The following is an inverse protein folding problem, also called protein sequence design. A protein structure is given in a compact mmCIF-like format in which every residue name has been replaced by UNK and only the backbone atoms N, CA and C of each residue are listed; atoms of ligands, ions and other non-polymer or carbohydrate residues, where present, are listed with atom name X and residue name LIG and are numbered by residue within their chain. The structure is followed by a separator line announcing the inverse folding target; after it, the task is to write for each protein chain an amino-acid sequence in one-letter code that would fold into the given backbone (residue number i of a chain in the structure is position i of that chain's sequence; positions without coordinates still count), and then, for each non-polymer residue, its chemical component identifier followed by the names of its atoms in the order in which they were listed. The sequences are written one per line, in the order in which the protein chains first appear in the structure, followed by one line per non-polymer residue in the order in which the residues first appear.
data_IF_401885733082
#
_entry.id   IF_401885733082
#
_cell.length_a   1.000
_cell.length_b   1.000
_cell.length_c   1.000
_cell.angle_alpha   90.00
_cell.angle_beta   90.00
_cell.angle_gamma   90.00
#
_symmetry.space_group_name_H-M   'P 1'
#
loop_
_entity.id
_entity.type
_entity.pdbx_description
1 polymer ?
2 non-polymer ?
3 water ?
#
# COMPACT_ATOMS: atom_id res chain seq x y z
N UNK A 4 -20.74 9.08 -11.68
CA UNK A 4 -20.82 7.61 -11.62
C UNK A 4 -19.46 6.96 -11.85
N UNK A 5 -19.27 5.83 -11.18
CA UNK A 5 -18.09 4.99 -11.21
C UNK A 5 -18.07 4.03 -12.41
N UNK A 6 -19.22 3.79 -13.08
CA UNK A 6 -19.29 2.89 -14.24
C UNK A 6 -18.67 3.57 -15.45
N UNK A 7 -17.63 2.93 -16.04
CA UNK A 7 -17.00 3.43 -17.26
C UNK A 7 -17.37 2.49 -18.42
N UNK A 8 -18.02 3.04 -19.45
CA UNK A 8 -18.42 2.26 -20.61
C UNK A 8 -17.16 1.82 -21.41
N UNK A 9 -17.11 0.58 -21.98
CA UNK A 9 -15.90 0.16 -22.74
C UNK A 9 -15.48 1.12 -23.84
N UNK A 10 -16.45 1.82 -24.46
CA UNK A 10 -16.21 2.79 -25.53
C UNK A 10 -15.46 4.05 -25.02
N UNK A 11 -15.47 4.29 -23.69
CA UNK A 11 -14.81 5.43 -23.05
C UNK A 11 -13.35 5.10 -22.70
N UNK A 12 -12.90 3.89 -23.04
CA UNK A 12 -11.53 3.47 -22.78
C UNK A 12 -10.81 3.00 -24.01
N UNK A 13 -9.53 3.37 -24.14
CA UNK A 13 -8.67 2.88 -25.20
C UNK A 13 -7.40 2.32 -24.56
N UNK A 14 -6.98 1.11 -24.95
CA UNK A 14 -5.77 0.47 -24.42
C UNK A 14 -4.65 0.81 -25.39
N UNK A 15 -3.57 1.40 -24.89
CA UNK A 15 -2.46 1.83 -25.75
C UNK A 15 -1.22 0.94 -25.67
N UNK A 16 -0.83 0.53 -24.47
CA UNK A 16 0.39 -0.23 -24.27
C UNK A 16 0.23 -1.08 -23.05
N UNK A 17 0.84 -2.28 -23.06
CA UNK A 17 0.83 -3.18 -21.91
C UNK A 17 1.95 -2.73 -20.96
N UNK A 18 1.59 -2.29 -19.73
CA UNK A 18 2.52 -1.86 -18.69
C UNK A 18 3.18 -3.12 -18.11
N UNK A 19 2.36 -4.13 -17.82
CA UNK A 19 2.83 -5.40 -17.28
C UNK A 19 1.72 -6.35 -16.88
N UNK A 20 2.08 -7.31 -16.02
CA UNK A 20 1.18 -8.35 -15.51
C UNK A 20 1.16 -8.27 -14.00
N UNK A 21 -0.03 -8.07 -13.44
CA UNK A 21 -0.26 -8.01 -12.01
C UNK A 21 -0.64 -9.36 -11.46
N UNK A 22 -1.29 -9.37 -10.28
CA UNK A 22 -1.75 -10.58 -9.58
C UNK A 22 -3.03 -11.10 -10.21
N UNK A 23 -3.93 -10.18 -10.60
CA UNK A 23 -5.24 -10.51 -11.16
C UNK A 23 -5.34 -10.46 -12.68
N UNK A 24 -4.22 -10.27 -13.38
CA UNK A 24 -4.24 -10.23 -14.83
C UNK A 24 -3.21 -9.33 -15.49
N UNK A 25 -3.69 -8.36 -16.27
CA UNK A 25 -2.88 -7.42 -17.05
C UNK A 25 -3.09 -5.98 -16.61
N UNK A 26 -2.07 -5.14 -16.80
CA UNK A 26 -2.07 -3.69 -16.55
C UNK A 26 -1.68 -2.99 -17.87
N UNK A 27 -2.51 -2.04 -18.31
CA UNK A 27 -2.25 -1.30 -19.55
C UNK A 27 -2.19 0.18 -19.29
N UNK A 28 -1.41 0.86 -20.08
CA UNK A 28 -1.38 2.30 -20.16
C UNK A 28 -2.48 2.54 -21.20
N UNK A 29 -3.43 3.39 -20.87
CA UNK A 29 -4.49 3.74 -21.81
C UNK A 29 -4.94 5.18 -21.64
N UNK A 30 -6.02 5.53 -22.34
CA UNK A 30 -6.64 6.84 -22.26
C UNK A 30 -8.10 6.66 -21.90
N UNK A 31 -8.64 7.56 -21.06
CA UNK A 31 -10.02 7.59 -20.64
C UNK A 31 -10.67 8.82 -21.30
N UNK A 32 -11.71 8.59 -22.14
CA UNK A 32 -12.41 9.63 -22.93
C UNK A 32 -12.76 10.90 -22.19
N UNK A 33 -12.30 12.05 -22.76
CA UNK A 33 -12.50 13.44 -22.32
C UNK A 33 -11.94 13.73 -20.91
N UNK A 34 -11.09 12.84 -20.39
CA UNK A 34 -10.56 12.93 -19.04
C UNK A 34 -9.05 12.93 -18.98
N UNK A 35 -8.42 11.76 -18.98
CA UNK A 35 -6.96 11.66 -18.81
C UNK A 35 -6.40 10.33 -19.27
N UNK A 36 -5.07 10.26 -19.28
CA UNK A 36 -4.27 9.07 -19.49
C UNK A 36 -4.44 8.29 -18.18
N UNK A 37 -4.66 7.00 -18.30
CA UNK A 37 -4.91 6.13 -17.15
C UNK A 37 -4.08 4.85 -17.17
N UNK A 38 -4.11 4.11 -16.04
CA UNK A 38 -3.57 2.76 -15.90
C UNK A 38 -4.83 1.88 -15.72
N UNK A 39 -5.00 0.92 -16.63
CA UNK A 39 -6.14 0.02 -16.65
C UNK A 39 -5.72 -1.37 -16.17
N UNK A 40 -6.31 -1.85 -15.11
CA UNK A 40 -5.97 -3.19 -14.61
C UNK A 40 -7.10 -4.15 -14.94
N UNK A 41 -6.81 -5.19 -15.70
CA UNK A 41 -7.80 -6.23 -16.04
C UNK A 41 -7.80 -7.29 -14.93
N UNK A 42 -9.00 -7.63 -14.42
CA UNK A 42 -9.18 -8.57 -13.31
C UNK A 42 -9.76 -9.91 -13.75
N UNK A 43 -8.96 -10.97 -13.57
CA UNK A 43 -9.35 -12.34 -13.90
C UNK A 43 -10.57 -12.73 -13.06
N UNK A 44 -11.60 -13.32 -13.71
CA UNK A 44 -12.81 -13.75 -13.00
C UNK A 44 -12.47 -14.79 -11.94
N UNK A 45 -13.03 -14.61 -10.74
CA UNK A 45 -12.75 -15.47 -9.60
C UNK A 45 -11.68 -14.91 -8.68
N UNK A 46 -10.89 -13.90 -9.14
CA UNK A 46 -9.84 -13.31 -8.30
C UNK A 46 -10.40 -12.44 -7.19
N UNK A 47 -11.61 -11.84 -7.40
CA UNK A 47 -12.23 -10.95 -6.41
C UNK A 47 -13.74 -10.99 -6.39
N UNK A 48 -14.36 -10.63 -5.23
CA UNK A 48 -15.81 -10.54 -5.10
C UNK A 48 -16.21 -9.20 -5.74
N UNK A 49 -16.51 -9.24 -7.04
CA UNK A 49 -16.83 -8.05 -7.83
C UNK A 49 -18.10 -7.35 -7.32
N UNK A 50 -19.11 -8.13 -6.91
CA UNK A 50 -20.37 -7.64 -6.38
C UNK A 50 -20.24 -6.89 -5.07
N UNK A 51 -19.39 -7.37 -4.13
CA UNK A 51 -19.18 -6.67 -2.85
C UNK A 51 -18.42 -5.40 -3.15
N UNK A 52 -17.46 -5.48 -4.07
CA UNK A 52 -16.66 -4.35 -4.45
C UNK A 52 -17.51 -3.20 -5.01
N UNK A 53 -18.32 -3.47 -6.06
CA UNK A 53 -19.17 -2.43 -6.70
C UNK A 53 -20.17 -1.72 -5.76
N UNK A 54 -20.57 -2.42 -4.67
CA UNK A 54 -21.47 -1.95 -3.62
C UNK A 54 -20.89 -0.79 -2.84
N UNK A 55 -19.56 -0.75 -2.71
CA UNK A 55 -18.86 0.31 -1.99
C UNK A 55 -18.44 1.45 -2.91
N UNK A 56 -18.61 1.30 -4.25
CA UNK A 56 -18.17 2.29 -5.23
C UNK A 56 -18.66 3.70 -5.01
N UNK A 57 -19.95 3.89 -4.74
CA UNK A 57 -20.54 5.24 -4.58
C UNK A 57 -19.88 6.02 -3.47
N UNK A 58 -19.68 5.39 -2.32
CA UNK A 58 -19.07 5.98 -1.14
C UNK A 58 -17.54 6.12 -1.33
N UNK A 59 -16.88 5.02 -1.74
CA UNK A 59 -15.42 4.94 -1.88
C UNK A 59 -14.80 5.78 -2.97
N UNK A 60 -15.49 6.00 -4.10
CA UNK A 60 -14.96 6.83 -5.20
C UNK A 60 -14.74 8.28 -4.76
N UNK A 61 -15.47 8.72 -3.71
CA UNK A 61 -15.39 10.07 -3.13
C UNK A 61 -14.03 10.36 -2.44
N UNK A 62 -13.28 9.31 -2.02
CA UNK A 62 -11.96 9.43 -1.38
C UNK A 62 -10.96 9.98 -2.40
N UNK A 63 -10.31 11.09 -2.06
CA UNK A 63 -9.39 11.75 -2.97
C UNK A 63 -8.39 12.58 -2.18
N UNK A 64 -7.10 12.38 -2.46
CA UNK A 64 -6.06 13.08 -1.76
C UNK A 64 -4.84 13.07 -2.66
N UNK A 65 -4.00 14.15 -2.65
CA UNK A 65 -2.82 14.15 -3.52
C UNK A 65 -1.89 12.94 -3.30
N UNK A 66 -1.94 12.32 -2.09
CA UNK A 66 -1.08 11.19 -1.73
C UNK A 66 -1.72 9.81 -1.83
N UNK A 67 -2.84 9.69 -2.56
CA UNK A 67 -3.49 8.42 -2.84
C UNK A 67 -3.65 8.30 -4.34
N UNK A 68 -3.41 7.08 -4.89
CA UNK A 68 -3.62 6.80 -6.31
C UNK A 68 -5.13 6.76 -6.49
N UNK A 69 -5.66 7.63 -7.37
CA UNK A 69 -7.09 7.66 -7.59
C UNK A 69 -7.58 6.52 -8.46
N UNK A 70 -8.62 5.82 -8.00
CA UNK A 70 -9.29 4.74 -8.75
C UNK A 70 -10.58 5.44 -9.26
N UNK A 71 -10.59 5.79 -10.53
CA UNK A 71 -11.66 6.53 -11.21
C UNK A 71 -12.99 5.83 -11.41
N UNK A 72 -12.91 4.56 -11.73
CA UNK A 72 -14.11 3.78 -11.97
C UNK A 72 -13.82 2.36 -12.39
N UNK A 73 -14.91 1.67 -12.76
CA UNK A 73 -14.89 0.26 -13.14
C UNK A 73 -15.58 0.07 -14.50
N UNK A 74 -14.89 -0.62 -15.42
CA UNK A 74 -15.47 -0.99 -16.70
C UNK A 74 -15.88 -2.44 -16.53
N UNK A 75 -17.17 -2.67 -16.33
CA UNK A 75 -17.70 -4.00 -16.03
C UNK A 75 -18.78 -4.57 -16.98
N UNK A 76 -19.01 -3.96 -18.17
CA UNK A 76 -20.02 -4.44 -19.14
C UNK A 76 -20.02 -5.97 -19.32
N UNK A 77 -18.83 -6.54 -19.61
CA UNK A 77 -18.61 -7.99 -19.68
C UNK A 77 -17.32 -8.38 -18.92
N UNK A 78 -17.14 -9.68 -18.66
CA UNK A 78 -15.97 -10.23 -18.01
C UNK A 78 -14.84 -10.38 -19.07
N UNK A 79 -13.55 -10.18 -18.73
CA UNK A 79 -13.00 -9.77 -17.42
C UNK A 79 -13.16 -8.29 -17.16
N UNK A 80 -13.54 -7.89 -15.92
CA UNK A 80 -13.74 -6.46 -15.58
C UNK A 80 -12.42 -5.67 -15.51
N UNK A 81 -12.48 -4.32 -15.66
CA UNK A 81 -11.34 -3.41 -15.63
C UNK A 81 -11.46 -2.38 -14.55
N UNK A 82 -10.36 -2.13 -13.85
CA UNK A 82 -10.24 -1.09 -12.84
C UNK A 82 -9.44 0.03 -13.49
N UNK A 83 -9.93 1.27 -13.41
CA UNK A 83 -9.32 2.43 -14.05
C UNK A 83 -8.70 3.35 -13.01
N UNK A 84 -7.38 3.49 -13.02
CA UNK A 84 -6.63 4.30 -12.05
C UNK A 84 -5.90 5.48 -12.67
N UNK A 85 -5.41 6.41 -11.82
CA UNK A 85 -4.56 7.48 -12.31
C UNK A 85 -3.22 6.82 -12.68
N UNK A 86 -2.54 7.35 -13.73
CA UNK A 86 -1.29 6.77 -14.21
C UNK A 86 -0.09 7.23 -13.38
N UNK A 87 0.67 6.26 -12.84
CA UNK A 87 1.83 6.52 -12.00
C UNK A 87 3.03 6.09 -12.80
N UNK A 88 3.70 7.08 -13.37
CA UNK A 88 4.80 6.91 -14.35
C UNK A 88 6.03 6.12 -13.93
N UNK A 89 6.37 6.11 -12.64
CA UNK A 89 7.54 5.34 -12.22
C UNK A 89 7.27 3.93 -11.62
N UNK A 90 6.00 3.52 -11.63
CA UNK A 90 5.63 2.20 -11.13
C UNK A 90 5.62 2.07 -9.62
N UNK A 91 5.70 0.81 -9.12
CA UNK A 91 5.64 0.54 -7.69
C UNK A 91 6.91 0.91 -6.90
N UNK A 92 6.71 1.40 -5.68
CA UNK A 92 7.77 1.83 -4.78
C UNK A 92 8.87 0.81 -4.56
N UNK A 93 8.50 -0.47 -4.35
CA UNK A 93 9.44 -1.57 -4.12
C UNK A 93 10.48 -1.73 -5.25
N UNK A 94 10.03 -1.83 -6.54
CA UNK A 94 10.91 -1.90 -7.72
C UNK A 94 11.73 -0.61 -7.91
N UNK A 95 11.12 0.57 -7.65
CA UNK A 95 11.80 1.87 -7.78
C UNK A 95 12.99 1.96 -6.78
N UNK A 96 12.79 1.49 -5.54
CA UNK A 96 13.87 1.51 -4.54
C UNK A 96 15.01 0.57 -4.97
N UNK A 97 14.64 -0.68 -5.39
CA UNK A 97 15.59 -1.72 -5.82
C UNK A 97 16.49 -1.37 -7.02
N UNK A 98 15.93 -0.72 -8.04
CA UNK A 98 16.63 -0.32 -9.26
C UNK A 98 17.44 1.01 -9.11
N UNK A 99 17.07 1.86 -8.15
CA UNK A 99 17.75 3.14 -7.86
C UNK A 99 18.61 3.04 -6.58
N UNK A 100 18.77 1.82 -6.00
CA UNK A 100 19.55 1.58 -4.78
C UNK A 100 20.95 2.19 -4.90
N UNK A 101 21.36 2.94 -3.88
CA UNK A 101 22.65 3.63 -3.85
C UNK A 101 22.63 5.05 -4.42
N UNK A 102 21.46 5.49 -4.96
CA UNK A 102 21.32 6.83 -5.55
C UNK A 102 20.35 7.72 -4.72
N UNK A 103 19.93 7.23 -3.56
CA UNK A 103 18.99 7.93 -2.69
C UNK A 103 19.63 8.68 -1.55
N UNK A 104 19.32 9.98 -1.42
CA UNK A 104 19.72 10.83 -0.30
C UNK A 104 18.74 10.45 0.81
N UNK A 105 19.16 10.56 2.06
CA UNK A 105 18.35 10.17 3.23
C UNK A 105 17.08 11.00 3.35
N UNK A 106 17.16 12.30 2.98
CA UNK A 106 16.01 13.21 2.96
C UNK A 106 14.94 12.76 1.93
N UNK A 107 15.37 12.16 0.79
CA UNK A 107 14.43 11.68 -0.26
C UNK A 107 13.69 10.46 0.30
N UNK A 108 14.42 9.58 1.01
CA UNK A 108 13.86 8.39 1.64
C UNK A 108 12.86 8.80 2.71
N UNK A 109 13.25 9.77 3.56
CA UNK A 109 12.37 10.34 4.59
C UNK A 109 11.14 10.96 3.91
N UNK A 110 11.36 11.79 2.88
CA UNK A 110 10.30 12.43 2.09
C UNK A 110 9.30 11.43 1.50
N UNK A 111 9.80 10.25 1.10
CA UNK A 111 8.96 9.15 0.57
C UNK A 111 8.05 8.61 1.69
N UNK A 112 8.58 8.45 2.94
CA UNK A 112 7.81 7.98 4.10
C UNK A 112 6.74 9.00 4.47
N UNK A 113 7.08 10.29 4.43
CA UNK A 113 6.19 11.41 4.68
C UNK A 113 4.99 11.43 3.71
N UNK A 114 5.23 11.20 2.41
CA UNK A 114 4.17 11.12 1.41
C UNK A 114 3.15 10.00 1.81
N UNK A 115 3.65 8.82 2.15
CA UNK A 115 2.76 7.70 2.52
C UNK A 115 1.99 8.05 3.80
N UNK A 116 2.71 8.63 4.78
CA UNK A 116 2.11 9.01 6.06
C UNK A 116 0.94 10.00 5.89
N UNK A 117 1.10 11.02 5.03
CA UNK A 117 0.02 11.99 4.76
C UNK A 117 -1.16 11.24 4.12
N UNK A 118 -0.88 10.34 3.17
CA UNK A 118 -1.91 9.53 2.51
C UNK A 118 -2.67 8.70 3.53
N UNK A 119 -1.91 8.04 4.41
CA UNK A 119 -2.47 7.20 5.46
C UNK A 119 -3.21 8.00 6.52
N UNK A 120 -2.75 9.25 6.85
CA UNK A 120 -3.45 10.07 7.86
C UNK A 120 -4.84 10.51 7.34
N UNK A 121 -4.95 10.67 6.02
CA UNK A 121 -6.20 11.00 5.34
C UNK A 121 -7.14 9.79 5.42
N UNK A 122 -6.64 8.57 5.15
CA UNK A 122 -7.44 7.34 5.23
C UNK A 122 -7.89 7.06 6.66
N UNK A 123 -7.01 7.30 7.64
CA UNK A 123 -7.29 7.14 9.06
C UNK A 123 -8.45 8.10 9.49
N UNK A 124 -8.37 9.39 9.11
CA UNK A 124 -9.39 10.40 9.39
C UNK A 124 -10.74 9.99 8.76
N UNK A 125 -10.70 9.40 7.55
CA UNK A 125 -11.83 8.88 6.80
C UNK A 125 -12.29 7.51 7.29
N UNK A 126 -11.61 6.95 8.32
CA UNK A 126 -11.91 5.63 8.91
C UNK A 126 -11.84 4.50 7.88
N UNK A 127 -10.83 4.57 7.01
CA UNK A 127 -10.61 3.57 5.98
C UNK A 127 -9.31 2.87 6.35
N UNK A 128 -9.40 1.55 6.52
CA UNK A 128 -8.27 0.67 6.90
C UNK A 128 -7.65 0.06 5.63
N UNK A 129 -6.35 0.24 5.42
CA UNK A 129 -5.70 -0.29 4.20
C UNK A 129 -5.71 -1.79 4.22
N UNK A 130 -5.24 -2.41 5.34
CA UNK A 130 -5.15 -3.86 5.63
C UNK A 130 -3.89 -4.54 5.06
N UNK A 131 -3.26 -3.96 4.03
CA UNK A 131 -2.06 -4.58 3.43
C UNK A 131 -1.07 -3.53 2.92
N UNK A 132 -0.78 -2.52 3.75
CA UNK A 132 0.15 -1.45 3.42
C UNK A 132 1.59 -2.00 3.33
N UNK A 133 2.19 -1.83 2.16
CA UNK A 133 3.55 -2.27 1.87
C UNK A 133 4.08 -1.41 0.73
N UNK A 134 5.41 -1.46 0.50
CA UNK A 134 6.07 -0.73 -0.59
C UNK A 134 5.56 -1.17 -1.97
N UNK A 135 5.15 -2.45 -2.12
CA UNK A 135 4.58 -3.01 -3.38
C UNK A 135 3.23 -2.38 -3.74
N UNK A 136 2.51 -1.85 -2.72
CA UNK A 136 1.19 -1.23 -2.83
C UNK A 136 1.22 0.28 -2.95
N UNK A 137 2.43 0.85 -2.96
CA UNK A 137 2.64 2.28 -3.14
C UNK A 137 3.21 2.49 -4.51
N UNK A 138 2.89 3.64 -5.11
CA UNK A 138 3.36 3.96 -6.45
C UNK A 138 4.12 5.27 -6.48
N UNK A 139 5.00 5.43 -7.51
CA UNK A 139 5.86 6.58 -7.76
C UNK A 139 5.37 7.31 -9.01
N UNK A 140 5.02 8.58 -8.86
CA UNK A 140 4.55 9.39 -9.97
C UNK A 140 5.53 10.48 -10.33
N UNK A 141 5.01 11.56 -10.95
CA UNK A 141 5.85 12.67 -11.35
C UNK A 141 6.51 13.39 -10.19
N UNK A 142 7.80 13.63 -10.37
CA UNK A 142 8.69 14.27 -9.40
C UNK A 142 8.91 13.46 -8.12
N UNK A 143 8.84 12.10 -8.27
CA UNK A 143 9.10 11.12 -7.22
C UNK A 143 8.04 11.14 -6.11
N UNK A 144 6.83 11.65 -6.40
CA UNK A 144 5.79 11.67 -5.36
C UNK A 144 5.33 10.21 -5.14
N UNK A 145 5.16 9.83 -3.85
CA UNK A 145 4.70 8.51 -3.49
C UNK A 145 3.22 8.59 -3.14
N UNK A 146 2.43 7.68 -3.70
CA UNK A 146 0.99 7.61 -3.45
C UNK A 146 0.58 6.20 -3.05
N UNK A 147 -0.28 6.12 -2.04
CA UNK A 147 -0.79 4.85 -1.54
C UNK A 147 -1.89 4.33 -2.49
N UNK A 148 -1.94 3.01 -2.71
CA UNK A 148 -2.92 2.36 -3.56
C UNK A 148 -3.36 1.04 -2.92
N UNK A 149 -4.41 0.43 -3.47
CA UNK A 149 -4.97 -0.87 -3.07
C UNK A 149 -5.49 -1.00 -1.64
N UNK A 150 -5.89 0.13 -1.04
CA UNK A 150 -6.42 0.15 0.31
C UNK A 150 -7.77 -0.56 0.36
N UNK A 151 -7.99 -1.37 1.40
CA UNK A 151 -9.20 -2.15 1.59
C UNK A 151 -9.43 -3.31 0.63
N UNK A 152 -8.52 -3.53 -0.33
CA UNK A 152 -8.67 -4.56 -1.40
C UNK A 152 -8.70 -6.02 -0.94
N UNK A 153 -8.07 -6.32 0.20
CA UNK A 153 -8.07 -7.69 0.73
C UNK A 153 -9.46 -8.14 1.24
N UNK A 154 -10.45 -7.23 1.27
CA UNK A 154 -11.81 -7.56 1.72
C UNK A 154 -12.65 -8.14 0.58
N UNK A 155 -12.06 -8.18 -0.62
CA UNK A 155 -12.65 -8.64 -1.87
C UNK A 155 -11.84 -9.74 -2.52
N UNK A 156 -10.55 -9.91 -2.11
CA UNK A 156 -9.65 -10.95 -2.65
C UNK A 156 -10.19 -12.35 -2.30
N UNK A 157 -10.39 -13.22 -3.34
CA UNK A 157 -10.97 -14.56 -3.17
C UNK A 157 -10.04 -15.72 -2.84
N UNK A 158 -8.72 -15.48 -2.85
CA UNK A 158 -7.74 -16.48 -2.44
C UNK A 158 -7.67 -16.50 -0.90
N UNK A 159 -8.13 -17.61 -0.32
CA UNK A 159 -8.17 -17.86 1.13
C UNK A 159 -6.78 -17.94 1.77
N UNK A 160 -5.79 -18.38 0.99
CA UNK A 160 -4.41 -18.53 1.47
C UNK A 160 -3.71 -17.19 1.67
N UNK A 161 -4.26 -16.10 1.14
CA UNK A 161 -3.72 -14.73 1.29
C UNK A 161 -4.50 -13.94 2.36
N UNK A 162 -5.82 -14.06 2.38
CA UNK A 162 -6.69 -13.30 3.28
C UNK A 162 -6.73 -13.78 4.71
N UNK A 163 -6.75 -15.13 4.92
CA UNK A 163 -6.80 -15.73 6.25
C UNK A 163 -5.43 -15.70 6.91
N UNK A 164 -5.37 -15.32 8.21
CA UNK A 164 -4.13 -15.23 9.01
C UNK A 164 -3.36 -16.56 9.09
N UNK A 165 -4.08 -17.68 8.96
CA UNK A 165 -3.57 -19.05 8.96
C UNK A 165 -3.35 -19.57 7.51
N UNK A 166 -3.44 -18.66 6.53
CA UNK A 166 -3.23 -18.95 5.12
C UNK A 166 -1.77 -19.05 4.78
N UNK A 167 -1.42 -19.94 3.84
CA UNK A 167 -0.03 -20.19 3.41
C UNK A 167 0.71 -18.96 2.85
N UNK A 168 -0.02 -18.04 2.17
CA UNK A 168 0.50 -16.80 1.55
C UNK A 168 0.10 -15.48 2.32
N UNK A 169 -0.42 -15.59 3.57
CA UNK A 169 -0.80 -14.42 4.37
C UNK A 169 0.38 -13.45 4.50
N UNK A 170 0.24 -12.15 4.12
CA UNK A 170 1.40 -11.23 4.20
C UNK A 170 1.82 -10.91 5.65
N UNK A 171 2.26 -11.95 6.40
CA UNK A 171 2.67 -11.84 7.81
C UNK A 171 3.76 -10.77 8.14
N UNK A 172 4.69 -10.53 7.19
CA UNK A 172 5.78 -9.55 7.26
C UNK A 172 5.32 -8.11 7.56
N UNK A 173 4.09 -7.75 7.20
CA UNK A 173 3.54 -6.41 7.43
C UNK A 173 2.43 -6.44 8.48
N UNK A 174 2.16 -7.62 9.07
CA UNK A 174 1.12 -7.81 10.07
C UNK A 174 1.56 -7.55 11.51
N UNK A 175 0.67 -6.85 12.21
CA UNK A 175 0.77 -6.54 13.62
C UNK A 175 0.32 -7.82 14.34
N UNK A 176 0.79 -8.08 15.59
CA UNK A 176 0.39 -9.32 16.27
C UNK A 176 -1.10 -9.57 16.30
N UNK A 177 -1.93 -8.53 16.58
CA UNK A 177 -3.38 -8.68 16.61
C UNK A 177 -3.97 -9.02 15.21
N UNK A 178 -3.25 -8.63 14.13
CA UNK A 178 -3.66 -8.98 12.77
C UNK A 178 -3.29 -10.46 12.49
N UNK A 179 -2.02 -10.86 12.73
CA UNK A 179 -1.64 -12.27 12.52
C UNK A 179 -2.35 -13.28 13.45
N UNK A 180 -2.80 -12.81 14.63
CA UNK A 180 -3.49 -13.64 15.59
C UNK A 180 -5.00 -13.65 15.43
N UNK A 181 -5.62 -12.47 15.19
CA UNK A 181 -7.08 -12.39 15.13
C UNK A 181 -7.74 -11.69 13.95
N UNK A 182 -6.96 -11.22 12.95
CA UNK A 182 -7.50 -10.41 11.82
C UNK A 182 -8.23 -9.17 12.38
N UNK A 183 -7.68 -8.59 13.45
CA UNK A 183 -8.24 -7.43 14.13
C UNK A 183 -7.65 -6.18 13.50
N UNK A 184 -8.18 -5.83 12.33
CA UNK A 184 -7.72 -4.68 11.56
C UNK A 184 -8.16 -3.34 12.14
N UNK A 185 -7.25 -2.35 12.05
CA UNK A 185 -7.48 -0.95 12.48
C UNK A 185 -6.42 -0.07 11.83
N UNK A 186 -6.59 1.28 11.94
CA UNK A 186 -5.56 2.22 11.50
C UNK A 186 -4.28 2.00 12.38
N UNK A 187 -4.41 1.37 13.55
CA UNK A 187 -3.25 1.07 14.39
C UNK A 187 -2.47 -0.16 13.88
N UNK A 188 -3.18 -1.10 13.24
CA UNK A 188 -2.55 -2.26 12.63
C UNK A 188 -1.87 -1.82 11.33
N UNK A 189 -2.48 -0.84 10.63
CA UNK A 189 -1.91 -0.16 9.46
C UNK A 189 -0.62 0.56 9.92
N UNK A 190 -0.62 1.21 11.13
CA UNK A 190 0.59 1.90 11.67
C UNK A 190 1.81 0.91 11.78
N UNK A 191 1.53 -0.33 12.20
CA UNK A 191 2.56 -1.39 12.23
C UNK A 191 3.09 -1.66 10.81
N UNK A 192 2.17 -1.87 9.81
CA UNK A 192 2.56 -2.07 8.42
C UNK A 192 3.35 -0.85 7.93
N UNK A 193 2.93 0.34 8.30
CA UNK A 193 3.66 1.56 7.93
C UNK A 193 5.10 1.55 8.47
N UNK A 194 5.30 1.06 9.70
CA UNK A 194 6.62 0.92 10.31
C UNK A 194 7.50 0.04 9.45
N UNK A 195 6.94 -1.12 9.00
CA UNK A 195 7.60 -2.08 8.09
C UNK A 195 7.88 -1.40 6.74
N UNK A 196 6.88 -0.69 6.17
CA UNK A 196 7.05 0.07 4.92
C UNK A 196 8.24 1.09 5.03
N UNK A 197 8.41 1.77 6.19
CA UNK A 197 9.52 2.72 6.40
C UNK A 197 10.85 2.01 6.31
N UNK A 198 10.93 0.76 6.88
CA UNK A 198 12.11 -0.10 6.88
C UNK A 198 12.46 -0.48 5.43
N UNK A 199 11.45 -0.87 4.62
CA UNK A 199 11.61 -1.18 3.18
C UNK A 199 12.20 0.04 2.45
N UNK A 200 11.73 1.23 2.81
CA UNK A 200 12.18 2.48 2.22
C UNK A 200 13.66 2.78 2.57
N UNK A 201 13.99 2.86 3.86
CA UNK A 201 15.37 3.16 4.29
C UNK A 201 16.43 2.08 3.93
N UNK A 202 15.98 0.80 3.68
CA UNK A 202 16.81 -0.36 3.29
C UNK A 202 16.99 -0.41 1.77
N UNK A 203 16.33 0.52 1.07
CA UNK A 203 16.34 0.64 -0.38
C UNK A 203 15.71 -0.59 -1.06
N UNK A 204 14.55 -0.99 -0.52
CA UNK A 204 13.76 -2.07 -1.09
C UNK A 204 14.13 -3.49 -0.74
N UNK A 205 14.84 -3.71 0.37
CA UNK A 205 15.14 -5.06 0.83
C UNK A 205 13.84 -5.75 1.34
N UNK A 206 13.81 -7.09 1.36
CA UNK A 206 12.66 -7.85 1.82
C UNK A 206 12.73 -7.95 3.35
N UNK A 207 11.69 -7.47 4.07
CA UNK A 207 11.73 -7.59 5.55
C UNK A 207 11.63 -9.06 5.96
N UNK A 208 12.47 -9.49 6.93
CA UNK A 208 12.50 -10.86 7.47
C UNK A 208 12.71 -11.92 6.36
N UNK A 209 13.53 -11.59 5.35
CA UNK A 209 13.86 -12.45 4.20
C UNK A 209 14.45 -13.81 4.62
N UNK A 210 15.10 -13.86 5.79
CA UNK A 210 15.74 -15.06 6.33
C UNK A 210 14.84 -15.88 7.24
N UNK A 211 13.52 -15.56 7.28
CA UNK A 211 12.55 -16.21 8.17
C UNK A 211 11.29 -16.70 7.47
N UNK A 212 10.74 -17.86 7.90
CA UNK A 212 9.47 -18.36 7.39
C UNK A 212 8.35 -17.61 8.10
N UNK A 213 7.09 -17.74 7.63
CA UNK A 213 5.92 -17.08 8.22
C UNK A 213 5.81 -17.34 9.70
N UNK A 214 5.86 -18.62 10.12
CA UNK A 214 5.78 -18.99 11.53
C UNK A 214 6.93 -18.46 12.37
N UNK A 215 8.16 -18.40 11.81
CA UNK A 215 9.36 -17.86 12.51
C UNK A 215 9.21 -16.35 12.73
N UNK A 216 8.58 -15.62 11.76
CA UNK A 216 8.32 -14.17 11.86
C UNK A 216 7.38 -13.96 13.07
N UNK A 217 6.31 -14.77 13.16
CA UNK A 217 5.31 -14.75 14.23
C UNK A 217 5.95 -15.03 15.59
N UNK A 218 6.87 -16.01 15.68
CA UNK A 218 7.54 -16.31 16.95
C UNK A 218 8.54 -15.21 17.33
N UNK A 219 9.31 -14.66 16.36
CA UNK A 219 10.28 -13.58 16.60
C UNK A 219 9.57 -12.32 17.14
N UNK A 220 8.49 -11.90 16.46
CA UNK A 220 7.70 -10.73 16.86
C UNK A 220 7.09 -10.87 18.26
N UNK A 221 6.48 -12.05 18.55
CA UNK A 221 5.85 -12.38 19.82
C UNK A 221 6.82 -12.37 20.97
N UNK A 222 8.09 -12.71 20.70
CA UNK A 222 9.18 -12.75 21.68
C UNK A 222 9.95 -11.41 21.75
N UNK A 223 9.42 -10.37 21.09
CA UNK A 223 9.98 -9.02 21.12
C UNK A 223 11.03 -8.66 20.09
N UNK A 224 11.30 -9.57 19.13
CA UNK A 224 12.29 -9.30 18.10
C UNK A 224 11.74 -8.36 17.04
N UNK A 225 12.61 -7.51 16.51
CA UNK A 225 12.26 -6.47 15.54
C UNK A 225 13.28 -6.37 14.40
N UNK A 226 12.89 -5.67 13.33
CA UNK A 226 13.78 -5.44 12.19
C UNK A 226 14.92 -4.50 12.64
N UNK A 227 16.17 -4.82 12.20
CA UNK A 227 17.41 -4.09 12.52
C UNK A 227 17.41 -2.67 11.90
N UNK A 228 18.25 -1.77 12.43
CA UNK A 228 18.34 -0.40 11.93
C UNK A 228 18.93 -0.33 10.51
N UNK A 229 18.17 0.10 9.47
CA UNK A 229 18.79 0.31 8.15
C UNK A 229 19.91 1.35 8.28
N UNK A 230 20.99 1.20 7.49
CA UNK A 230 22.16 2.10 7.48
C UNK A 230 21.74 3.58 7.26
N UNK A 231 20.70 3.81 6.43
CA UNK A 231 20.24 5.16 6.08
C UNK A 231 19.23 5.80 7.00
N UNK A 232 18.66 5.02 7.92
CA UNK A 232 17.73 5.55 8.92
C UNK A 232 18.53 6.10 10.11
N UNK A 233 18.29 7.37 10.47
CA UNK A 233 18.93 8.00 11.63
C UNK A 233 18.33 7.37 12.90
N UNK A 234 18.98 7.54 14.07
CA UNK A 234 18.42 6.99 15.31
C UNK A 234 17.02 7.52 15.60
N UNK A 235 16.72 8.80 15.22
CA UNK A 235 15.41 9.41 15.44
C UNK A 235 14.34 8.73 14.56
N UNK A 236 14.70 8.35 13.32
CA UNK A 236 13.83 7.66 12.36
C UNK A 236 13.58 6.22 12.85
N UNK A 237 14.64 5.50 13.28
CA UNK A 237 14.51 4.13 13.78
C UNK A 237 13.62 4.03 15.04
N UNK A 238 13.63 5.07 15.90
CA UNK A 238 12.77 5.14 17.10
C UNK A 238 11.30 5.26 16.66
N UNK A 239 11.02 6.11 15.64
CA UNK A 239 9.67 6.28 15.08
C UNK A 239 9.19 4.94 14.54
N UNK A 240 10.10 4.19 13.82
CA UNK A 240 9.82 2.84 13.29
C UNK A 240 9.45 1.91 14.44
N UNK A 241 10.25 1.90 15.53
CA UNK A 241 9.97 1.06 16.70
C UNK A 241 8.67 1.41 17.39
N UNK A 242 8.24 2.68 17.32
CA UNK A 242 6.98 3.09 17.95
C UNK A 242 5.82 2.42 17.21
N UNK A 243 5.97 2.25 15.88
CA UNK A 243 5.04 1.56 15.00
C UNK A 243 4.93 0.08 15.36
N UNK A 244 6.01 -0.52 15.90
CA UNK A 244 6.06 -1.93 16.21
C UNK A 244 5.83 -2.25 17.67
N UNK A 245 5.03 -1.42 18.32
CA UNK A 245 4.65 -1.69 19.70
C UNK A 245 3.61 -2.80 19.71
N UNK A 246 3.79 -3.77 20.60
CA UNK A 246 2.89 -4.91 20.70
C UNK A 246 1.40 -4.51 20.86
N UNK A 247 1.06 -3.60 21.79
CA UNK A 247 -0.34 -3.17 21.95
C UNK A 247 -0.68 -2.07 20.97
N UNK A 248 -1.71 -2.25 20.10
CA UNK A 248 -2.09 -1.18 19.15
C UNK A 248 -2.26 0.21 19.76
N UNK A 249 -2.84 0.29 20.99
CA UNK A 249 -3.07 1.52 21.78
C UNK A 249 -1.76 2.29 22.11
N UNK A 250 -0.60 1.60 22.22
CA UNK A 250 0.69 2.29 22.48
C UNK A 250 1.33 2.75 21.16
N UNK A 251 0.75 2.38 20.00
CA UNK A 251 1.30 2.85 18.73
C UNK A 251 0.78 4.27 18.44
N UNK A 252 1.62 5.16 17.86
CA UNK A 252 1.13 6.50 17.52
C UNK A 252 0.12 6.44 16.37
N UNK A 253 -0.85 7.35 16.34
CA UNK A 253 -1.77 7.46 15.21
C UNK A 253 -0.98 8.01 14.00
N UNK A 254 -1.51 7.86 12.76
CA UNK A 254 -0.84 8.43 11.59
C UNK A 254 -0.80 9.94 11.71
N UNK A 255 -1.83 10.56 12.37
CA UNK A 255 -1.87 12.02 12.58
C UNK A 255 -0.70 12.50 13.49
N UNK A 256 -0.34 11.67 14.47
CA UNK A 256 0.77 11.95 15.38
C UNK A 256 2.10 11.71 14.63
N UNK A 257 2.20 10.57 13.92
CA UNK A 257 3.38 10.21 13.12
C UNK A 257 3.71 11.30 12.10
N UNK A 258 2.67 11.87 11.46
CA UNK A 258 2.82 12.91 10.45
C UNK A 258 3.49 14.14 11.05
N UNK A 259 3.04 14.60 12.22
CA UNK A 259 3.62 15.75 12.91
C UNK A 259 5.04 15.44 13.38
N UNK A 260 5.30 14.20 13.88
CA UNK A 260 6.62 13.78 14.35
C UNK A 260 7.65 13.68 13.22
N UNK A 261 7.32 12.93 12.16
CA UNK A 261 8.19 12.80 10.99
C UNK A 261 8.47 14.13 10.28
N UNK A 262 7.46 15.02 10.17
CA UNK A 262 7.64 16.33 9.53
C UNK A 262 8.60 17.20 10.32
N UNK A 263 8.59 17.11 11.67
CA UNK A 263 9.50 17.87 12.54
C UNK A 263 10.94 17.42 12.36
N UNK A 264 11.16 16.11 12.14
CA UNK A 264 12.48 15.52 11.88
C UNK A 264 12.98 16.02 10.52
N UNK A 265 12.16 15.91 9.46
CA UNK A 265 12.49 16.35 8.10
C UNK A 265 12.81 17.83 8.01
N UNK A 266 11.84 18.69 8.45
CA UNK A 266 11.91 20.15 8.43
C UNK A 266 12.99 20.72 9.34
N UNK A 267 13.67 19.80 10.09
CA UNK A 267 14.77 19.95 11.04
C UNK A 267 14.34 20.38 12.42
#
# INVERSE_FOLDING_TARGET
GSGKWVIDPSELTFVQEIGSGQFGLVHLGYWLNKDKVAIKTIREGAMSEEDFIEEAEVMMKLSHPKLVQLYGVCLEQAPICLVFEFMEHGCLSDYLRTQRGLFAAETLLGMCLDVCEGMAYLEEACVIHRDLAARNCLVGENQVIKVSDFGMTRFVLDDQYTSSTGTKFPVKWASPEVFSFSRYSSKSDVWSFGVLMWEVFSEGKIPYENRSNSEVVEDISTGFRLYKPRLASTHVYQIMNHCWRERPEDRPAFSRLLRQLAEIAESGL
#
